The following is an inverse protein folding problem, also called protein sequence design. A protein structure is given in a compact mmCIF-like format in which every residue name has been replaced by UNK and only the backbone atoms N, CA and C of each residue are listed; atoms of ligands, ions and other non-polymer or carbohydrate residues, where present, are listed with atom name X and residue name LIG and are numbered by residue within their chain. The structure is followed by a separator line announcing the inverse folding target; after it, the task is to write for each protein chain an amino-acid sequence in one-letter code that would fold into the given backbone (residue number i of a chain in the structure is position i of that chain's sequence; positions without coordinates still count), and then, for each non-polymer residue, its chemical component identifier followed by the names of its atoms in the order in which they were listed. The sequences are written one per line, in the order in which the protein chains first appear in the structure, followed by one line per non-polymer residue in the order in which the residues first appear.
data_IF_998966563362
#
_entry.id   IF_998966563362
#
_cell.length_a   1.000
_cell.length_b   1.000
_cell.length_c   1.000
_cell.angle_alpha   90.00
_cell.angle_beta   90.00
_cell.angle_gamma   90.00
#
_symmetry.space_group_name_H-M   'P 1'
#
loop_
_entity.id
_entity.type
_entity.pdbx_description
1 polymer ?
#
# COMPACT_ATOMS: atom_id res chain seq x y z
N UNK A 1 4.37 4.91 -14.63
CA UNK A 1 4.18 5.39 -13.27
C UNK A 1 5.81 5.27 -12.95
N UNK A 2 5.91 5.40 -11.29
CA UNK A 2 7.12 5.63 -11.06
C UNK A 2 7.32 4.40 -9.30
N UNK A 3 8.56 4.23 -8.93
CA UNK A 3 8.61 3.83 -7.72
C UNK A 3 9.84 3.57 -7.62
N UNK A 4 10.42 3.24 -6.06
CA UNK A 4 11.88 3.15 -5.85
C UNK A 4 12.36 1.76 -6.26
N UNK A 5 13.51 1.25 -5.55
CA UNK A 5 14.02 -0.15 -5.63
C UNK A 5 13.75 -0.34 -4.32
N UNK A 6 12.81 -1.95 -4.31
CA UNK A 6 11.98 -2.43 -2.52
C UNK A 6 10.85 -1.64 -2.47
N UNK A 7 9.92 -0.84 -3.68
CA UNK A 7 9.00 -0.67 -3.00
C UNK A 7 7.76 -1.22 -3.66
N UNK A 8 6.53 -1.44 -3.90
CA UNK A 8 5.22 -1.96 -4.61
C UNK A 8 4.45 -0.40 -5.12
N UNK A 9 3.96 -0.16 -6.25
CA UNK A 9 3.02 0.66 -6.44
C UNK A 9 2.44 -0.27 -7.72
N UNK A 10 0.88 0.14 -7.53
CA UNK A 10 -0.05 -0.04 -8.41
C UNK A 10 -1.14 0.80 -9.10
N UNK A 11 -1.44 0.15 -9.92
CA UNK A 11 -2.68 1.29 -10.66
C UNK A 11 -4.02 0.16 -11.14
N UNK A 12 -4.85 0.30 -11.39
CA UNK A 12 -6.24 -0.23 -11.96
C UNK A 12 -6.40 0.10 -13.39
N UNK A 13 -6.38 -0.86 -14.30
CA UNK A 13 -7.27 -1.11 -15.42
C UNK A 13 -8.10 -1.59 -15.18
N UNK A 14 -9.23 -0.70 -16.01
CA UNK A 14 -10.52 -1.06 -16.36
C UNK A 14 -10.87 -2.18 -17.60
N UNK A 15 -11.62 -3.00 -17.81
CA UNK A 15 -12.05 -3.86 -18.85
C UNK A 15 -13.55 -3.38 -19.22
N UNK A 16 -13.59 -2.80 -20.40
CA UNK A 16 -15.21 -2.48 -20.23
C UNK A 16 -15.98 -2.91 -22.03
N UNK A 17 -16.90 -4.00 -21.92
CA UNK A 17 -17.13 -4.93 -22.90
C UNK A 17 -17.93 -3.67 -23.98
N UNK A 18 -18.44 -2.57 -24.05
CA UNK A 18 -19.24 -1.44 -24.44
C UNK A 18 -20.61 -1.98 -25.07
N UNK A 19 -20.62 -2.93 -25.43
CA UNK A 19 -21.79 -3.49 -26.11
C UNK A 19 -21.93 -5.01 -26.46
N UNK A 20 -21.06 -5.61 -26.23
CA UNK A 20 -20.76 -7.60 -26.06
C UNK A 20 -20.28 -8.06 -25.46
N UNK A 21 -20.67 -9.25 -24.85
CA UNK A 21 -20.22 -10.31 -23.51
C UNK A 21 -18.74 -10.27 -24.13
N UNK A 22 -17.58 -10.66 -23.30
CA UNK A 22 -16.39 -10.68 -23.55
C UNK A 22 -16.60 -11.92 -22.81
N UNK A 23 -15.63 -13.37 -23.81
CA UNK A 23 -15.67 -14.25 -23.31
C UNK A 23 -13.99 -14.88 -22.70
N UNK A 24 -13.91 -15.56 -21.71
CA UNK A 24 -12.78 -15.87 -21.15
C UNK A 24 -11.81 -14.89 -20.98
N UNK A 25 -11.75 -13.83 -20.73
CA UNK A 25 -10.64 -12.73 -20.27
C UNK A 25 -9.93 -12.68 -19.93
N UNK A 26 -8.79 -12.76 -20.21
CA UNK A 26 -7.06 -12.78 -19.59
C UNK A 26 -6.29 -11.73 -19.84
N UNK A 27 -5.84 -11.50 -18.74
CA UNK A 27 -4.94 -10.38 -18.78
C UNK A 27 -3.27 -10.82 -18.35
N UNK A 28 -2.61 -10.68 -19.31
CA UNK A 28 -0.86 -11.28 -18.87
C UNK A 28 -0.01 -9.70 -19.20
N UNK A 29 0.87 -10.20 -18.56
CA UNK A 29 2.19 -8.60 -18.60
C UNK A 29 3.24 -9.74 -18.64
N UNK A 30 4.10 -9.28 -19.89
CA UNK A 30 5.41 -9.30 -20.50
C UNK A 30 6.35 -8.97 -19.45
N UNK A 31 7.68 -9.69 -20.09
CA UNK A 31 8.65 -8.97 -19.42
C UNK A 31 8.51 -7.50 -19.63
N UNK A 32 9.20 -6.52 -18.63
CA UNK A 32 9.27 -5.08 -19.23
C UNK A 32 10.95 -4.85 -18.86
N UNK A 33 11.68 -4.66 -20.12
CA UNK A 33 13.08 -4.56 -20.33
C UNK A 33 13.32 -2.78 -19.88
N UNK A 34 14.63 -2.85 -19.45
CA UNK A 34 14.91 -1.98 -19.57
C UNK A 34 15.84 -1.31 -20.79
N UNK A 35 15.15 0.40 -21.10
CA UNK A 35 15.32 1.16 -22.25
C UNK A 35 16.58 0.51 -22.76
N UNK A 36 17.74 0.94 -22.03
CA UNK A 36 19.43 0.92 -21.91
C UNK A 36 20.34 -0.40 -21.57
N UNK A 37 19.60 -1.44 -21.78
CA UNK A 37 20.25 -2.52 -21.20
C UNK A 37 19.33 -4.06 -21.00
N UNK A 38 19.93 -4.88 -20.79
CA UNK A 38 19.29 -6.28 -20.86
C UNK A 38 18.33 -6.74 -19.21
N UNK A 39 18.72 -5.89 -18.79
CA UNK A 39 17.63 -5.62 -17.35
C UNK A 39 16.16 -6.11 -17.18
N UNK A 40 15.71 -7.03 -16.62
CA UNK A 40 14.22 -7.01 -16.57
C UNK A 40 13.46 -6.40 -15.81
N UNK A 41 11.92 -6.21 -15.56
CA UNK A 41 11.09 -6.59 -14.47
C UNK A 41 10.03 -7.48 -15.13
N UNK A 42 10.08 -8.39 -14.26
CA UNK A 42 9.76 -10.20 -14.82
C UNK A 42 7.98 -10.09 -14.51
N UNK A 43 7.59 -10.72 -15.31
CA UNK A 43 5.69 -11.23 -14.60
C UNK A 43 5.51 -11.36 -13.35
N UNK A 44 7.04 -12.33 -12.60
CA UNK A 44 6.93 -12.29 -11.10
C UNK A 44 6.68 -11.58 -10.18
N UNK A 45 7.25 -10.22 -10.76
CA UNK A 45 7.01 -9.08 -9.87
C UNK A 45 5.89 -8.27 -10.38
N UNK A 46 4.91 -8.48 -10.82
CA UNK A 46 3.69 -7.87 -11.26
C UNK A 46 2.55 -8.90 -10.99
N UNK A 47 1.55 -8.86 -9.83
CA UNK A 47 0.67 -9.93 -9.34
C UNK A 47 -0.81 -8.46 -9.96
N UNK A 48 -1.19 -9.33 -10.51
CA UNK A 48 -2.52 -8.60 -11.07
C UNK A 48 -4.03 -9.53 -10.45
N UNK A 49 -4.90 -8.62 -9.97
CA UNK A 49 -5.67 -8.75 -8.80
C UNK A 49 -7.41 -8.76 -9.79
N UNK A 50 -8.26 -9.40 -9.34
CA UNK A 50 -9.26 -9.07 -9.78
C UNK A 50 -9.68 -8.45 -8.66
N UNK A 51 -10.66 -7.28 -8.59
CA UNK A 51 -11.22 -6.12 -7.75
C UNK A 51 -12.67 -7.26 -7.53
N UNK A 52 -13.23 -7.86 -6.73
CA UNK A 52 -14.07 -8.56 -6.43
C UNK A 52 -15.27 -7.18 -5.62
N UNK A 53 -16.68 -7.17 -6.40
CA UNK A 53 -17.81 -6.51 -5.12
C UNK A 53 -18.25 -7.40 -4.01
N UNK A 54 -18.02 -6.74 -2.78
CA UNK A 54 -18.71 -7.14 -1.55
C UNK A 54 -19.66 -6.42 -1.56
N UNK A 55 -20.63 -6.84 -1.29
CA UNK A 55 -22.37 -6.36 -0.78
C UNK A 55 -22.04 -5.51 0.11
N UNK A 56 -22.62 -4.37 0.50
CA UNK A 56 -22.54 -3.52 1.56
C UNK A 56 -24.14 -3.36 1.74
N UNK A 57 -24.59 -3.16 3.12
CA UNK A 57 -26.12 -2.57 3.49
C UNK A 57 -25.85 -1.47 4.09
N UNK A 58 -25.79 0.05 3.65
CA UNK A 58 -25.87 1.08 4.50
C UNK A 58 -27.32 0.88 5.09
N UNK A 59 -27.49 1.70 6.10
CA UNK A 59 -28.45 2.38 6.92
C UNK A 59 -29.84 2.64 5.96
N UNK A 60 -29.70 2.86 4.78
CA UNK A 60 -31.11 3.48 3.45
C UNK A 60 -31.39 1.80 2.82
N UNK A 61 -31.40 1.11 3.66
CA UNK A 61 -31.94 -0.67 3.52
C UNK A 61 -31.71 -0.55 1.67
N UNK A 62 -30.82 -0.36 1.07
CA UNK A 62 -30.43 -0.58 -0.25
C UNK A 62 -28.71 -1.65 -0.29
N UNK A 63 -29.38 -2.88 -0.84
CA UNK A 63 -28.02 -3.67 -0.94
C UNK A 63 -26.73 -2.68 -2.32
N UNK A 64 -25.24 -1.97 -1.71
CA UNK A 64 -24.26 -1.34 -2.67
C UNK A 64 -23.16 -2.46 -2.87
N UNK A 65 -22.96 -2.73 -4.16
CA UNK A 65 -21.68 -3.41 -4.54
C UNK A 65 -20.73 -2.46 -4.29
N UNK A 66 -20.06 -3.06 -3.67
CA UNK A 66 -18.09 -2.21 -3.31
C UNK A 66 -17.25 -2.97 -3.53
N UNK A 67 -16.45 -2.32 -4.91
CA UNK A 67 -15.09 -2.74 -5.06
C UNK A 67 -13.63 -3.18 -4.25
N UNK A 68 -13.67 -3.73 -3.59
CA UNK A 68 -12.75 -3.96 -2.68
C UNK A 68 -11.86 -5.33 -2.56
N UNK A 69 -12.55 -6.08 -2.10
CA UNK A 69 -11.90 -8.18 -2.11
C UNK A 69 -11.15 -8.43 -3.32
N UNK A 70 -9.79 -8.27 -3.16
CA UNK A 70 -8.60 -8.54 -4.12
C UNK A 70 -8.26 -10.56 -4.09
N UNK A 71 -9.07 -10.71 -5.67
CA UNK A 71 -8.60 -12.02 -6.03
C UNK A 71 -7.52 -12.28 -6.78
N UNK A 72 -6.81 -13.54 -7.16
CA UNK A 72 -5.89 -13.35 -8.00
C UNK A 72 -6.52 -13.63 -9.59
N UNK A 73 -5.93 -12.66 -10.15
CA UNK A 73 -6.42 -12.82 -11.45
C UNK A 73 -6.70 -14.49 -12.13
N UNK A 74 -7.69 -14.96 -12.91
CA UNK A 74 -8.03 -16.30 -13.46
C UNK A 74 -9.01 -15.61 -14.25
N UNK A 75 -8.74 -16.34 -15.56
CA UNK A 75 -9.87 -16.42 -16.82
C UNK A 75 -11.47 -15.97 -16.00
N UNK A 76 -11.79 -14.75 -16.88
CA UNK A 76 -13.60 -14.31 -16.52
C UNK A 76 -14.59 -13.99 -17.55
N UNK A 77 -15.23 -14.54 -17.47
CA UNK A 77 -16.37 -13.99 -18.52
C UNK A 77 -16.86 -12.45 -18.06
N UNK A 78 -17.18 -11.48 -18.85
CA UNK A 78 -17.25 -9.97 -18.72
C UNK A 78 -18.82 -9.89 -19.28
N UNK A 79 -20.15 -9.62 -18.60
CA UNK A 79 -21.22 -9.60 -19.06
C UNK A 79 -20.80 -8.06 -19.96
N UNK A 80 -21.76 -7.77 -20.99
CA UNK A 80 -21.89 -6.32 -21.71
C UNK A 80 -22.28 -5.23 -20.94
N UNK A 81 -22.77 -5.74 -19.87
CA UNK A 81 -23.69 -4.61 -18.88
C UNK A 81 -22.71 -4.01 -17.69
N UNK A 82 -21.11 -5.39 -17.94
CA UNK A 82 -20.46 -4.88 -16.53
C UNK A 82 -19.05 -4.18 -16.65
N UNK A 83 -18.51 -3.60 -15.72
CA UNK A 83 -16.98 -3.31 -15.67
C UNK A 83 -16.59 -4.44 -14.71
N UNK A 84 -14.92 -4.32 -15.07
CA UNK A 84 -14.24 -5.14 -14.36
C UNK A 84 -12.94 -4.79 -14.38
N UNK A 85 -12.57 -4.00 -12.67
CA UNK A 85 -11.35 -3.37 -12.58
C UNK A 85 -10.41 -4.77 -11.98
N UNK A 86 -9.33 -4.31 -12.35
CA UNK A 86 -7.85 -5.46 -12.24
C UNK A 86 -6.82 -4.82 -11.44
N UNK A 87 -6.52 -4.47 -10.39
CA UNK A 87 -5.30 -3.93 -9.98
C UNK A 87 -4.09 -4.81 -10.46
N UNK A 88 -3.35 -3.62 -10.95
CA UNK A 88 -1.99 -4.36 -11.64
C UNK A 88 -1.32 -3.61 -10.43
N UNK A 89 -0.57 -4.50 -9.14
CA UNK A 89 0.45 -4.06 -8.14
C UNK A 89 2.13 -4.81 -8.92
N UNK A 90 2.96 -3.87 -8.84
CA UNK A 90 4.46 -4.18 -9.27
C UNK A 90 5.12 -3.53 -8.33
N UNK A 91 6.09 -4.90 -8.46
CA UNK A 91 6.95 -4.43 -7.36
C UNK A 91 8.56 -4.75 -7.44
N UNK A 92 9.19 -3.58 -7.45
CA UNK A 92 10.62 -3.27 -7.79
C UNK A 92 11.34 -4.32 -6.87
N UNK A 93 12.20 -5.09 -6.72
CA UNK A 93 13.16 -5.70 -6.14
C UNK A 93 14.19 -4.77 -5.45
N UNK A 94 14.73 -4.94 -4.28
CA UNK A 94 15.62 -4.36 -3.83
C UNK A 94 16.81 -3.80 -4.13
N UNK A 95 17.58 -4.74 -5.26
CA UNK A 95 18.28 -4.34 -5.92
C UNK A 95 17.81 -4.06 -7.52
N UNK A 96 17.34 -4.04 -8.09
CA UNK A 96 16.09 -3.50 -9.40
C UNK A 96 17.33 -2.31 -10.15
N UNK A 97 17.74 -2.32 -10.74
CA UNK A 97 18.60 -1.27 -11.46
C UNK A 97 18.08 -0.47 -11.72
N UNK A 98 18.20 1.08 -11.18
CA UNK A 98 17.08 2.20 -11.71
C UNK A 98 17.33 2.48 -13.19
N UNK A 99 16.13 3.34 -13.61
CA UNK A 99 16.11 3.23 -15.27
C UNK A 99 14.47 3.18 -15.63
N UNK A 100 14.03 3.29 -16.95
CA UNK A 100 13.19 3.66 -17.58
C UNK A 100 12.94 1.42 -18.42
N UNK A 101 11.52 1.44 -17.69
CA UNK A 101 10.99 -0.44 -18.18
C UNK A 101 10.43 0.05 -18.85
N UNK A 102 10.40 0.06 -20.25
CA UNK A 102 9.19 -0.67 -21.04
C UNK A 102 8.80 -1.56 -21.68
N UNK A 103 7.51 -2.22 -21.45
CA UNK A 103 6.52 -3.17 -21.90
C UNK A 103 5.44 -3.17 -22.48
N UNK A 104 4.65 -4.05 -21.77
CA UNK A 104 2.78 -4.01 -22.27
C UNK A 104 2.05 -5.10 -21.62
N UNK A 105 0.82 -4.45 -21.14
CA UNK A 105 -0.29 -5.42 -20.80
C UNK A 105 -1.27 -5.87 -21.83
N UNK A 106 -1.55 -7.39 -22.07
CA UNK A 106 -2.33 -7.29 -23.25
C UNK A 106 -3.54 -8.57 -22.47
N UNK A 107 -4.90 -7.89 -22.91
CA UNK A 107 -5.89 -7.98 -22.92
C UNK A 107 -6.54 -9.06 -23.95
N UNK A 108 -6.89 -10.26 -23.44
CA UNK A 108 -7.43 -11.51 -24.57
C UNK A 108 -8.62 -11.31 -24.09
N UNK A 109 -9.63 -12.47 -25.26
CA UNK A 109 -10.71 -12.66 -25.13
C UNK A 109 -11.14 -13.45 -26.36
N UNK A 110 -11.90 -14.68 -26.02
CA UNK A 110 -11.78 -15.60 -26.94
C UNK A 110 -12.64 -14.85 -28.09
N UNK A 111 -13.52 -14.05 -27.85
CA UNK A 111 -14.44 -13.78 -28.67
C UNK A 111 -13.72 -12.37 -29.65
N UNK A 112 -12.81 -11.73 -29.24
CA UNK A 112 -12.30 -10.70 -29.73
C UNK A 112 -10.58 -10.61 -29.86
N UNK A 113 -10.22 -9.87 -30.62
CA UNK A 113 -8.15 -9.75 -31.14
C UNK A 113 -8.28 -8.65 -29.90
N UNK A 114 -7.23 -9.68 -29.31
CA UNK A 114 -6.00 -9.47 -28.10
C UNK A 114 -6.25 -7.17 -28.25
N UNK A 115 -6.08 -6.93 -27.12
CA UNK A 115 -5.50 -5.38 -27.16
C UNK A 115 -4.61 -5.49 -26.23
N UNK A 116 -3.46 -4.36 -26.60
CA UNK A 116 -2.13 -3.80 -25.99
C UNK A 116 -2.36 -2.57 -25.19
N UNK A 117 -2.04 -2.61 -24.20
CA UNK A 117 -1.74 -1.63 -22.80
C UNK A 117 -0.14 -1.47 -23.02
N UNK A 118 0.50 -0.05 -23.49
CA UNK A 118 1.65 0.40 -23.30
C UNK A 118 2.14 0.42 -21.55
N UNK A 119 3.02 -0.30 -20.86
CA UNK A 119 3.42 0.13 -19.77
C UNK A 119 4.74 0.69 -19.47
N UNK A 120 5.18 1.69 -19.17
CA UNK A 120 6.23 2.01 -18.87
C UNK A 120 6.49 2.41 -17.18
N UNK A 121 7.74 2.48 -17.12
CA UNK A 121 8.05 2.10 -15.64
C UNK A 121 9.68 2.73 -14.97
N UNK A 122 9.62 3.60 -14.24
CA UNK A 122 10.89 3.93 -13.80
C UNK A 122 11.15 4.01 -12.71
N UNK A 123 12.03 2.90 -12.31
CA UNK A 123 12.90 2.89 -11.43
C UNK A 123 13.72 3.82 -10.79
N UNK A 124 13.89 4.11 -9.65
CA UNK A 124 14.47 5.13 -9.35
C UNK A 124 15.91 5.04 -8.88
N UNK A 125 16.38 6.04 -8.69
CA UNK A 125 18.01 6.16 -8.35
C UNK A 125 18.25 5.60 -7.03
N UNK A 126 17.59 4.80 -5.97
CA UNK A 126 17.22 4.70 -4.52
C UNK A 126 16.50 4.17 -3.84
N UNK A 127 17.25 2.78 -3.02
CA UNK A 127 16.17 1.77 -2.56
C UNK A 127 15.37 2.50 -1.23
N UNK A 128 14.15 2.10 -1.06
CA UNK A 128 13.45 2.24 -0.14
C UNK A 128 14.65 1.66 1.34
N UNK A 129 14.13 2.50 2.50
CA UNK A 129 14.59 1.31 3.79
C UNK A 129 14.41 -0.08 3.74
N UNK A 130 15.14 -1.20 4.13
CA UNK A 130 14.76 -2.72 4.63
C UNK A 130 14.19 -2.52 6.39
N UNK A 131 14.52 -1.48 7.22
CA UNK A 131 14.93 -1.59 8.19
C UNK A 131 13.35 -1.28 8.70
N UNK A 132 12.47 -2.44 9.06
CA UNK A 132 11.38 -2.43 9.71
C UNK A 132 11.67 -2.28 11.67
N UNK A 133 13.05 -2.47 11.75
CA UNK A 133 12.94 -2.28 13.37
C UNK A 133 12.66 -1.17 13.51
N UNK A 134 12.86 0.09 13.29
CA UNK A 134 12.95 1.61 13.05
C UNK A 134 11.03 1.98 13.56
N UNK A 135 10.43 1.16 13.06
CA UNK A 135 9.27 1.35 13.10
C UNK A 135 8.44 0.18 12.10
N UNK A 136 7.57 -0.32 13.13
CA UNK A 136 7.03 -1.37 13.01
C UNK A 136 5.49 -1.13 12.92
N UNK A 137 5.18 -2.08 11.65
CA UNK A 137 3.57 -1.78 11.40
C UNK A 137 2.76 -2.69 11.76
N UNK A 138 1.99 -3.55 12.98
CA UNK A 138 1.52 -4.89 13.01
C UNK A 138 -0.24 -4.69 12.81
N UNK A 139 -0.42 -5.77 12.54
CA UNK A 139 -1.77 -6.25 12.63
C UNK A 139 -2.00 -6.92 13.39
N UNK A 140 -3.06 -6.58 14.71
CA UNK A 140 -3.92 -6.95 15.69
C UNK A 140 -5.16 -6.76 15.90
N UNK A 141 -5.72 -7.93 16.22
CA UNK A 141 -6.83 -7.54 17.11
C UNK A 141 -7.51 -9.41 17.95
N UNK A 142 -8.25 -9.17 19.07
CA UNK A 142 -9.10 -9.84 19.86
C UNK A 142 -9.00 -11.05 19.28
N UNK A 143 -10.00 -11.65 17.84
CA UNK A 143 -10.02 -12.28 17.13
C UNK A 143 -8.52 -13.23 16.47
N UNK A 144 -7.57 -12.39 16.34
CA UNK A 144 -6.52 -13.01 15.33
C UNK A 144 -5.64 -13.79 16.29
N UNK A 145 -5.26 -12.77 17.80
CA UNK A 145 -4.83 -13.55 19.05
C UNK A 145 -5.62 -14.44 19.50
N UNK A 146 -6.62 -15.08 19.24
CA UNK A 146 -8.10 -16.10 19.61
C UNK A 146 -7.38 -17.05 19.65
N UNK A 147 -7.21 -17.01 17.58
CA UNK A 147 -6.67 -18.09 16.75
C UNK A 147 -5.71 -18.46 16.53
N UNK A 148 -4.36 -17.62 16.72
CA UNK A 148 -2.87 -18.09 17.15
C UNK A 148 -2.78 -18.66 18.38
N UNK A 149 -3.80 -18.70 19.51
CA UNK A 149 -3.53 -19.18 20.65
C UNK A 149 -3.91 -20.71 20.47
N UNK A 150 -5.16 -20.86 20.08
CA UNK A 150 -5.75 -22.24 20.37
C UNK A 150 -5.23 -23.44 20.01
N UNK A 151 -4.73 -24.25 18.47
CA UNK A 151 -4.29 -25.22 18.01
C UNK A 151 -3.95 -24.91 16.96
N UNK A 152 -2.35 -25.42 16.67
CA UNK A 152 -1.56 -25.16 14.80
C UNK A 152 -0.87 -24.31 15.10
N UNK A 153 -0.23 -23.10 15.64
CA UNK A 153 0.07 -22.13 16.16
C UNK A 153 0.65 -21.49 14.77
N UNK A 154 2.05 -22.61 14.63
CA UNK A 154 3.22 -21.79 13.42
C UNK A 154 2.86 -22.41 11.85
N UNK A 155 1.76 -23.07 11.77
CA UNK A 155 1.74 -22.62 10.20
C UNK A 155 0.87 -21.72 9.85
N UNK A 156 -0.45 -21.54 10.77
CA UNK A 156 -1.25 -20.26 10.06
C UNK A 156 -0.50 -18.90 10.54
N UNK A 157 0.26 -18.59 11.74
CA UNK A 157 1.33 -17.58 11.71
C UNK A 157 1.55 -17.55 10.55
N UNK A 158 2.42 -18.63 10.19
CA UNK A 158 3.88 -18.03 8.89
C UNK A 158 2.55 -18.19 7.48
N UNK A 159 1.72 -18.36 7.76
CA UNK A 159 0.65 -18.36 6.28
C UNK A 159 0.37 -16.80 6.55
N UNK A 160 -0.31 -16.17 7.57
CA UNK A 160 -0.64 -14.41 7.68
C UNK A 160 0.74 -13.78 7.73
N UNK A 161 1.74 -13.99 8.45
CA UNK A 161 3.01 -13.54 8.08
C UNK A 161 3.67 -13.76 6.66
N UNK A 162 3.47 -14.50 5.69
CA UNK A 162 3.80 -14.23 3.96
C UNK A 162 2.58 -13.57 3.65
N UNK A 163 1.38 -13.66 3.78
CA UNK A 163 0.04 -12.82 3.36
C UNK A 163 0.21 -11.02 3.82
N UNK A 164 1.19 -11.19 4.98
CA UNK A 164 1.12 -9.48 5.36
C UNK A 164 2.55 -9.21 4.80
N UNK A 165 3.65 -9.88 4.25
CA UNK A 165 4.55 -8.94 4.19
C UNK A 165 4.80 -8.09 2.91
N UNK A 166 4.14 -8.76 1.50
CA UNK A 166 4.17 -7.78 0.82
C UNK A 166 3.22 -6.24 0.87
N UNK A 167 3.14 -6.62 2.24
CA UNK A 167 2.09 -4.76 2.23
C UNK A 167 3.25 -4.23 3.42
N UNK A 168 3.78 -5.12 3.67
CA UNK A 168 5.11 -3.81 5.08
C UNK A 168 4.42 -4.72 5.93
N UNK A 169 3.91 -5.12 6.61
CA UNK A 169 2.72 -5.30 7.57
C UNK A 169 3.49 -6.62 8.17
N UNK A 170 3.60 -6.52 9.54
CA UNK A 170 3.53 -7.99 11.03
C UNK A 170 2.56 -8.17 11.51
N UNK A 171 2.84 -9.44 11.90
CA UNK A 171 1.69 -9.55 13.25
C UNK A 171 1.65 -9.62 14.80
N UNK A 172 1.14 -8.83 15.27
CA UNK A 172 1.02 -8.39 16.41
C UNK A 172 0.98 -9.71 17.65
N UNK A 173 1.82 -9.94 18.27
CA UNK A 173 1.96 -11.28 18.62
C UNK A 173 1.79 -10.98 20.52
N UNK A 174 1.77 -9.60 20.77
CA UNK A 174 1.30 -9.15 22.21
C UNK A 174 -0.36 -9.11 22.51
N UNK A 175 -1.03 -9.51 23.54
CA UNK A 175 -2.43 -8.89 23.92
C UNK A 175 -2.19 -7.88 23.30
N UNK A 176 -2.94 -7.12 22.96
CA UNK A 176 -3.54 -5.58 23.02
C UNK A 176 -3.91 -5.42 24.66
N UNK A 177 -3.02 -4.63 25.53
CA UNK A 177 -3.57 -4.22 26.46
C UNK A 177 -5.22 -3.79 26.88
N UNK A 178 -5.68 -4.51 27.78
CA UNK A 178 -7.34 -3.68 28.18
C UNK A 178 -6.48 -2.25 28.89
N UNK A 179 -7.31 -1.41 27.83
CA UNK A 179 -7.13 0.00 28.95
C UNK A 179 -6.59 0.04 29.67
N UNK A 180 -5.10 0.01 29.78
CA UNK A 180 -4.11 1.11 30.98
C UNK A 180 -2.42 0.25 30.09
N UNK A 181 -1.81 1.98 30.25
CA UNK A 181 -0.10 2.13 29.84
C UNK A 181 -0.22 1.30 27.71
N UNK A 182 -0.29 2.21 27.30
CA UNK A 182 -0.39 1.68 25.94
C UNK A 182 0.64 2.20 25.10
N UNK A 183 1.54 0.94 25.05
CA UNK A 183 2.95 1.47 24.10
C UNK A 183 2.99 1.96 22.28
N UNK A 184 1.59 1.42 22.29
CA UNK A 184 1.17 1.47 21.16
C UNK A 184 0.42 2.31 20.57
N UNK A 185 1.12 3.02 19.50
CA UNK A 185 0.04 4.36 18.90
C UNK A 185 -0.79 3.69 18.10
N UNK A 186 -2.22 3.52 17.90
CA UNK A 186 -3.23 3.02 16.92
C UNK A 186 -3.69 3.38 16.27
N UNK A 187 -3.18 3.15 15.04
CA UNK A 187 -3.18 3.75 13.45
C UNK A 187 -4.97 3.76 13.28
N UNK A 188 -5.73 4.84 14.18
CA UNK A 188 -7.15 4.72 14.18
C UNK A 188 -7.82 6.03 12.85
N UNK A 189 -7.89 5.17 11.67
CA UNK A 189 -8.29 5.40 10.55
C UNK A 189 -10.23 5.48 11.00
N UNK A 190 -10.58 6.36 11.71
CA UNK A 190 -11.91 6.40 12.13
C UNK A 190 -12.66 7.12 11.15
N UNK A 191 -12.86 6.97 10.18
CA UNK A 191 -14.32 6.94 8.74
C UNK A 191 -15.22 7.47 10.02
N UNK A 192 -15.77 8.78 10.82
CA UNK A 192 -16.87 9.18 11.11
C UNK A 192 -17.34 9.31 9.62
N UNK A 193 -18.34 8.88 9.92
CA UNK A 193 -19.08 9.46 8.09
C UNK A 193 -19.41 11.08 8.57
N UNK A 194 -19.72 11.58 7.83
CA UNK A 194 -20.20 13.11 8.14
C UNK A 194 -21.39 12.61 8.85
N UNK A 195 -22.31 13.96 9.31
CA UNK A 195 -23.76 14.26 9.91
C UNK A 195 -24.74 13.52 8.72
N UNK A 196 -25.45 13.25 9.03
CA UNK A 196 -26.48 12.91 7.63
C UNK A 196 -26.87 14.32 7.33
N UNK A 197 -26.26 14.98 6.45
CA UNK A 197 -26.87 16.22 5.30
C UNK A 197 -27.12 15.71 4.42
N UNK A 198 -27.73 16.51 3.74
CA UNK A 198 -28.78 15.96 2.11
C UNK A 198 -27.67 15.24 1.28
N UNK A 199 -27.92 14.59 0.28
CA UNK A 199 -27.59 13.73 -0.32
C UNK A 199 -27.06 14.39 -1.21
N UNK A 200 -25.62 14.20 -1.57
CA UNK A 200 -25.20 14.52 -3.15
C UNK A 200 -25.41 14.67 -3.86
N UNK A 201 -26.20 15.51 -4.97
CA UNK A 201 -27.22 15.14 -5.88
C UNK A 201 -26.16 13.92 -6.64
N UNK A 202 -24.65 13.97 -6.72
CA UNK A 202 -24.16 12.95 -7.23
C UNK A 202 -24.65 11.62 -6.75
N UNK A 203 -24.82 10.63 -7.07
CA UNK A 203 -25.17 8.76 -6.73
C UNK A 203 -23.66 8.09 -6.35
N UNK A 204 -22.56 9.07 -7.30
CA UNK A 204 -21.47 8.09 -7.16
C UNK A 204 -20.47 9.33 -6.20
N UNK A 205 -20.58 10.16 -5.67
CA UNK A 205 -20.06 11.45 -4.96
C UNK A 205 -20.16 10.65 -3.17
N UNK A 206 -20.92 9.75 -3.31
CA UNK A 206 -21.25 9.26 -1.43
C UNK A 206 -19.58 9.00 -1.32
N UNK A 207 -19.28 9.55 0.01
CA UNK A 207 -18.80 9.44 1.32
C UNK A 207 -18.14 7.49 1.27
N UNK A 208 -17.84 7.25 0.22
CA UNK A 208 -17.47 5.54 -0.13
C UNK A 208 -15.95 5.69 0.86
N UNK A 209 -15.67 4.99 1.63
CA UNK A 209 -14.00 4.98 2.32
C UNK A 209 -13.53 4.60 1.30
N UNK A 210 -12.55 6.20 0.47
CA UNK A 210 -11.62 5.56 -0.44
C UNK A 210 -10.64 5.36 0.23
N UNK A 211 -9.75 4.42 -0.08
CA UNK A 211 -8.54 4.16 -0.30
C UNK A 211 -7.63 4.97 0.67
N UNK A 212 -7.65 6.23 0.27
CA UNK A 212 -6.76 7.47 0.79
C UNK A 212 -7.17 7.44 1.82
N UNK A 213 -8.07 7.52 3.01
CA UNK A 213 -7.88 7.17 4.48
C UNK A 213 -6.94 6.51 4.94
N UNK A 214 -6.73 5.03 4.11
CA UNK A 214 -5.94 4.14 5.23
C UNK A 214 -4.41 4.87 4.33
N UNK A 215 -4.16 5.68 3.17
CA UNK A 215 -2.68 5.66 2.77
C UNK A 215 -2.35 6.98 3.87
N UNK A 216 -3.39 7.73 4.18
CA UNK A 216 -3.19 9.05 5.33
C UNK A 216 -2.75 8.13 6.53
N UNK A 217 -3.04 7.75 7.10
CA UNK A 217 -2.90 6.95 8.42
C UNK A 217 -0.81 6.92 8.60
N UNK A 218 -0.32 6.86 7.25
CA UNK A 218 0.95 6.89 7.20
C UNK A 218 1.83 8.29 7.18
N UNK A 219 0.98 8.95 6.64
CA UNK A 219 1.80 10.14 6.71
C UNK A 219 1.10 10.79 8.21
N UNK A 220 0.02 10.61 8.90
CA UNK A 220 0.18 10.65 10.41
C UNK A 220 0.82 10.15 10.91
N UNK A 221 1.19 8.56 10.88
CA UNK A 221 2.45 7.89 11.44
C UNK A 221 3.33 8.72 11.51
N UNK A 222 3.80 9.33 10.92
CA UNK A 222 5.68 10.05 10.35
C UNK A 222 4.86 11.72 11.23
N UNK A 223 3.95 12.13 11.03
CA UNK A 223 3.59 13.41 11.48
C UNK A 223 3.91 13.25 13.39
N UNK A 224 3.23 12.71 14.17
CA UNK A 224 3.17 11.90 15.43
C UNK A 224 4.74 11.67 15.46
N UNK A 225 5.67 10.95 14.64
CA UNK A 225 6.91 10.52 15.37
C UNK A 225 8.13 11.75 14.88
N UNK A 226 8.10 12.34 14.09
CA UNK A 226 8.21 13.85 13.84
C UNK A 226 8.31 15.09 14.60
N UNK A 227 6.76 14.89 15.14
CA UNK A 227 6.72 15.87 16.87
C UNK A 227 7.16 15.70 17.43
N UNK A 228 7.05 13.93 18.13
CA UNK A 228 7.76 13.13 19.09
C UNK A 228 8.46 12.38 19.02
N UNK A 229 9.97 12.72 18.54
CA UNK A 229 11.12 11.21 18.58
C UNK A 229 10.57 10.26 19.39
N UNK A 230 10.33 8.93 19.63
CA UNK A 230 10.28 7.73 20.21
C UNK A 230 11.93 6.93 19.70
N UNK A 231 12.53 5.74 20.35
CA UNK A 231 13.60 5.33 20.17
C UNK A 231 13.26 4.04 19.02
N UNK A 232 12.02 3.95 19.21
CA UNK A 232 11.82 2.91 17.80
C UNK A 232 9.69 2.74 18.18
N UNK A 233 9.31 3.91 17.51
CA UNK A 233 8.18 4.20 17.44
C UNK A 233 7.37 2.44 16.77
N UNK A 234 6.56 2.00 17.54
CA UNK A 234 5.63 0.94 17.37
C UNK A 234 4.35 1.17 16.79
N UNK A 235 3.54 0.92 16.34
CA UNK A 235 2.34 1.11 15.17
C UNK A 235 1.31 -0.33 15.32
N UNK A 236 0.29 0.28 15.72
CA UNK A 236 -1.04 -0.98 15.85
C UNK A 236 -2.03 -0.52 14.68
N UNK A 237 -2.05 -1.61 13.72
CA UNK A 237 -3.34 -1.55 12.90
C UNK A 237 -4.27 -2.64 13.38
N UNK A 238 -5.27 -1.60 14.26
CA UNK A 238 -6.02 -2.35 14.82
C UNK A 238 -7.57 -2.65 14.52
N UNK A 239 -8.14 -3.16 14.89
CA UNK A 239 -9.59 -3.02 14.86
C UNK A 239 -10.76 -3.55 13.85
N UNK A 240 -10.05 -4.19 12.73
CA UNK A 240 -10.68 -4.21 11.79
C UNK A 240 -10.41 -5.60 10.73
N UNK A 241 -10.38 -6.76 11.33
CA UNK A 241 -10.00 -7.79 10.88
C UNK A 241 -11.25 -8.58 11.25
N UNK A 242 -12.57 -8.31 10.09
CA UNK A 242 -13.89 -9.37 10.11
C UNK A 242 -13.30 -10.58 9.65
N UNK A 243 -14.04 -11.48 10.55
CA UNK A 243 -13.57 -13.01 9.58
C UNK A 243 -15.59 -12.46 9.92
N UNK A 244 -15.74 -12.77 8.23
CA UNK A 244 -17.34 -12.99 7.95
C UNK A 244 -16.86 -14.10 7.46
N UNK A 245 -17.19 -15.86 7.91
CA UNK A 245 -16.94 -17.04 7.29
C UNK A 245 -18.08 -17.11 6.38
N UNK A 246 -17.31 -17.14 5.07
CA UNK A 246 -18.50 -17.24 4.21
C UNK A 246 -19.51 -18.84 4.68
N UNK A 247 -20.75 -18.66 4.31
CA UNK A 247 -21.56 -19.96 4.64
C UNK A 247 -21.10 -20.91 4.39
N UNK A 248 -20.95 -22.00 4.67
CA UNK A 248 -20.02 -23.50 4.65
C UNK A 248 -20.60 -24.24 3.77
N UNK A 249 -21.16 -23.38 2.58
CA UNK A 249 -22.16 -24.29 1.22
C UNK A 249 -21.90 -23.94 0.02
N UNK A 250 -20.53 -24.03 -0.72
CA UNK A 250 -20.86 -23.73 -2.27
C UNK A 250 -19.12 -24.42 -1.99
N UNK A 251 -18.97 -25.77 -2.55
CA UNK A 251 -17.93 -26.40 -3.40
C UNK A 251 -17.21 -25.87 -4.78
N UNK A 252 -18.00 -24.71 -5.14
CA UNK A 252 -17.61 -24.27 -6.27
C UNK A 252 -17.24 -22.88 -6.04
N UNK A 253 -15.96 -21.97 -6.96
CA UNK A 253 -15.97 -20.71 -7.01
C UNK A 253 -16.78 -19.90 -7.33
N UNK A 254 -17.63 -18.88 -7.30
CA UNK A 254 -18.85 -18.44 -8.14
C UNK A 254 -18.35 -17.93 -9.51
N UNK A 255 -19.21 -17.92 -10.29
CA UNK A 255 -18.88 -17.94 -11.91
C UNK A 255 -18.14 -16.26 -12.27
N UNK A 256 -19.39 -15.43 -10.94
CA UNK A 256 -18.85 -13.92 -10.97
C UNK A 256 -18.54 -13.68 -9.52
N UNK A 257 -17.59 -12.85 -9.37
CA UNK A 257 -16.97 -12.63 -8.36
C UNK A 257 -17.82 -11.38 -6.73
N UNK A 258 -19.05 -12.00 -6.50
CA UNK A 258 -19.86 -11.44 -5.82
C UNK A 258 -19.36 -11.79 -4.54
N UNK A 259 -18.59 -11.31 -3.70
CA UNK A 259 -18.33 -11.94 -2.16
C UNK A 259 -19.55 -11.35 -1.48
N UNK A 260 -20.62 -12.27 -1.08
CA UNK A 260 -21.69 -12.37 -0.26
C UNK A 260 -21.33 -12.31 1.25
N UNK A 261 -20.60 -11.06 1.99
CA UNK A 261 -20.58 -11.05 3.42
C UNK A 261 -21.93 -10.89 3.96
N UNK A 262 -21.99 -11.69 5.45
CA UNK A 262 -23.43 -11.34 6.15
C UNK A 262 -23.42 -10.83 7.35
N UNK A 263 -23.64 -10.14 7.60
CA UNK A 263 -23.41 -8.83 8.40
C UNK A 263 -23.44 -9.17 9.98
N UNK A 264 -22.62 -9.05 10.80
CA UNK A 264 -23.04 -8.92 12.56
C UNK A 264 -23.49 -7.34 12.93
N UNK A 265 -24.68 -7.78 13.55
CA UNK A 265 -25.70 -6.52 13.91
C UNK A 265 -24.90 -5.09 14.56
N UNK A 266 -23.89 -5.03 14.74
CA UNK A 266 -22.83 -4.44 15.93
C UNK A 266 -22.24 -3.25 15.09
N UNK A 267 -21.83 -2.98 13.65
CA UNK A 267 -21.13 -2.27 12.99
C UNK A 267 -21.58 -1.62 11.60
N UNK A 268 -22.55 -0.71 11.89
CA UNK A 268 -23.53 0.15 11.52
C UNK A 268 -23.02 1.11 10.62
N UNK A 269 -22.42 1.24 9.72
CA UNK A 269 -21.69 2.22 8.50
C UNK A 269 -20.24 1.24 7.72
N UNK A 270 -19.75 1.06 7.50
CA UNK A 270 -18.45 0.47 7.08
C UNK A 270 -18.39 -0.78 6.81
N UNK A 271 -18.16 -1.50 5.34
CA UNK A 271 -17.62 -2.41 5.00
C UNK A 271 -16.64 -3.44 5.78
N UNK A 272 -17.16 -4.90 6.59
CA UNK A 272 -16.57 -5.76 7.32
C UNK A 272 -15.24 -5.98 7.21
N UNK A 273 -14.01 -5.36 7.77
CA UNK A 273 -12.76 -5.98 7.97
C UNK A 273 -11.71 -5.53 6.98
N UNK A 274 -10.52 -5.12 6.78
CA UNK A 274 -9.66 -5.01 6.19
C UNK A 274 -8.94 -6.23 5.00
N UNK A 275 -9.18 -7.75 5.62
CA UNK A 275 -8.88 -8.30 5.15
C UNK A 275 -9.86 -9.42 4.89
N UNK A 276 -10.23 -10.00 3.97
CA UNK A 276 -11.04 -10.48 3.64
C UNK A 276 -11.13 -12.31 4.08
N UNK A 277 -11.64 -13.29 4.75
CA UNK A 277 -11.22 -14.50 4.33
C UNK A 277 -11.99 -15.60 3.36
N UNK A 278 -11.75 -15.95 2.51
CA UNK A 278 -12.53 -16.97 1.04
C UNK A 278 -13.31 -18.60 1.95
N UNK A 279 -13.36 -18.94 0.55
CA UNK A 279 -14.25 -20.45 1.14
C UNK A 279 -13.38 -21.09 2.05
N UNK A 280 -12.12 -21.03 1.63
CA UNK A 280 -11.05 -22.22 2.48
C UNK A 280 -10.29 -21.44 3.34
N UNK A 281 -10.85 -20.50 4.31
CA UNK A 281 -10.47 -19.98 5.55
C UNK A 281 -9.24 -18.90 5.28
N UNK A 282 -8.70 -18.64 4.02
CA UNK A 282 -7.37 -18.27 3.62
C UNK A 282 -7.42 -16.77 3.46
N UNK A 283 -6.72 -15.79 4.41
CA UNK A 283 -6.94 -14.28 3.74
C UNK A 283 -6.94 -13.82 2.23
N UNK A 284 -7.76 -12.77 2.37
CA UNK A 284 -7.84 -12.13 0.74
C UNK A 284 -7.42 -11.04 0.88
N UNK A 285 -6.60 -10.06 0.44
CA UNK A 285 -6.28 -8.89 0.45
C UNK A 285 -7.12 -7.73 0.23
N UNK A 286 -7.11 -6.45 0.43
CA UNK A 286 -8.24 -5.30 -0.18
C UNK A 286 -7.54 -4.12 -0.76
N UNK A 287 -8.04 -3.53 -1.10
CA UNK A 287 -7.70 -2.10 -1.99
C UNK A 287 -7.35 -1.31 -0.63
N UNK A 288 -7.67 -1.22 0.58
CA UNK A 288 -7.36 -0.50 1.80
C UNK A 288 -6.21 -1.50 1.98
N UNK A 289 -6.37 -2.61 1.95
CA UNK A 289 -4.91 -2.99 2.44
C UNK A 289 -3.78 -2.48 1.51
N UNK A 290 -3.93 -2.24 0.17
CA UNK A 290 -2.73 -1.58 -0.94
C UNK A 290 -2.11 -0.62 -0.08
N UNK A 291 -3.31 0.18 0.15
CA UNK A 291 -3.08 1.59 0.20
C UNK A 291 -2.96 2.10 1.63
N UNK A 292 -2.68 1.02 3.17
CA UNK A 292 -2.18 0.93 4.00
C UNK A 292 -0.64 0.86 3.65
N UNK A 293 -0.51 -0.35 2.72
CA UNK A 293 1.03 -0.45 2.11
C UNK A 293 2.05 1.34 1.53
N UNK A 294 0.98 1.62 0.95
CA UNK A 294 1.61 2.82 -0.14
C UNK A 294 1.49 3.45 1.03
N UNK A 295 1.10 4.22 2.34
CA UNK A 295 0.64 5.01 3.07
C UNK A 295 1.94 4.28 4.05
N UNK A 296 2.81 2.99 4.64
CA UNK A 296 3.42 2.78 4.88
C UNK A 296 4.84 3.02 4.10
N UNK A 297 5.31 2.99 2.80
CA UNK A 297 6.25 3.82 1.86
C UNK A 297 6.72 4.83 1.95
N UNK A 298 5.09 5.55 1.63
CA UNK A 298 5.37 7.26 2.27
C UNK A 298 6.01 7.62 3.41
N UNK A 299 5.86 6.55 4.65
CA UNK A 299 6.57 6.75 5.34
C UNK A 299 8.04 6.94 5.58
N UNK A 300 7.91 5.67 4.48
CA UNK A 300 9.74 5.26 4.37
C UNK A 300 10.27 6.45 3.32
N UNK A 301 9.70 7.19 2.66
CA UNK A 301 10.27 8.19 2.02
C UNK A 301 10.97 8.96 2.52
N UNK A 302 9.74 9.53 3.73
CA UNK A 302 10.28 10.77 4.73
C UNK A 302 11.56 10.63 5.50
N UNK A 303 11.18 8.90 5.78
CA UNK A 303 12.58 8.32 7.02
C UNK A 303 13.72 8.80 5.93
N UNK A 304 13.75 8.37 4.76
CA UNK A 304 14.72 8.04 3.93
C UNK A 304 15.55 9.55 3.53
N UNK A 305 14.08 10.68 3.15
CA UNK A 305 14.66 12.14 3.05
C UNK A 305 15.38 12.44 4.03
N UNK A 306 14.97 12.06 5.40
CA UNK A 306 15.20 13.08 6.59
C UNK A 306 17.29 12.37 7.03
N UNK A 307 16.76 11.16 6.94
CA UNK A 307 18.61 10.34 6.69
C UNK A 307 19.27 11.23 5.92
N UNK A 308 18.74 11.11 4.93
CA UNK A 308 20.16 11.69 3.72
C UNK A 308 20.37 13.26 4.19
N UNK A 309 19.61 13.95 4.36
CA UNK A 309 19.09 15.74 4.83
C UNK A 309 20.36 15.64 6.16
N UNK A 310 20.18 14.75 7.05
CA UNK A 310 21.53 14.45 8.04
C UNK A 310 22.32 14.26 7.50
N UNK A 311 22.82 13.62 7.12
CA UNK A 311 24.12 13.31 6.32
C UNK A 311 24.82 14.79 5.64
N UNK A 312 23.92 15.12 4.93
CA UNK A 312 24.01 16.11 3.87
C UNK A 312 24.21 17.14 4.89
N UNK A 313 23.79 17.27 5.81
CA UNK A 313 24.75 18.59 7.17
C UNK A 313 26.02 17.72 7.47
N UNK A 314 25.81 16.80 7.85
CA UNK A 314 26.95 16.36 8.88
C UNK A 314 28.21 16.39 7.44
N UNK A 315 28.30 16.29 6.65
CA UNK A 315 29.15 16.05 5.11
C UNK A 315 29.30 17.55 5.16
N UNK A 316 28.56 18.05 4.93
CA UNK A 316 28.31 19.85 4.39
C UNK A 316 28.51 19.68 3.02
N UNK A 317 27.81 18.41 2.33
CA UNK A 317 27.53 17.80 0.57
C UNK A 317 26.62 19.78 0.34
N UNK A 318 25.49 20.07 0.82
CA UNK A 318 24.86 20.55 0.31
C UNK A 318 24.72 21.89 1.06
N UNK A 319 24.93 22.68 0.28
CA UNK A 319 24.18 24.81 0.35
C UNK A 319 23.19 24.37 1.44
N UNK A 320 23.40 25.69 2.32
CA UNK A 320 22.10 25.51 3.23
C UNK A 320 20.57 25.41 2.88
N UNK A 321 20.52 26.52 1.67
CA UNK A 321 19.44 26.88 0.97
C UNK A 321 18.84 25.63 0.27
N UNK A 322 19.29 25.03 -0.59
CA UNK A 322 18.79 23.81 -0.59
C UNK A 322 18.38 22.94 -0.01
N UNK A 323 19.30 22.69 1.71
CA UNK A 323 18.92 21.59 2.33
C UNK A 323 17.75 22.44 2.96
N UNK A 324 17.20 24.04 3.25
CA UNK A 324 16.34 24.12 3.98
C UNK A 324 14.74 23.83 3.14
N UNK A 325 15.39 23.93 1.72
CA UNK A 325 14.30 23.71 0.75
C UNK A 325 13.61 22.49 1.32
N UNK A 326 14.72 21.30 0.74
CA UNK A 326 13.88 20.15 1.57
C UNK A 326 13.41 19.86 2.57
N UNK A 327 13.96 20.38 3.29
CA UNK A 327 13.79 20.41 5.24
C UNK A 327 12.11 20.96 5.23
N UNK A 328 11.97 21.50 4.58
CA UNK A 328 10.57 21.89 4.25
C UNK A 328 9.46 20.74 3.89
N UNK A 329 10.29 19.91 2.88
CA UNK A 329 9.09 18.50 2.60
C UNK A 329 8.56 17.51 4.07
N UNK A 330 9.18 17.94 5.31
CA UNK A 330 9.32 17.02 6.47
C UNK A 330 8.14 17.38 7.14
N UNK A 331 8.11 18.65 7.76
CA UNK A 331 6.76 18.97 8.11
C UNK A 331 5.43 18.54 7.04
N UNK A 332 4.35 17.76 7.53
CA UNK A 332 2.93 17.40 7.13
C UNK A 332 2.13 18.61 7.23
N UNK A 333 1.21 18.89 6.54
CA UNK A 333 0.14 19.75 6.74
C UNK A 333 -1.00 18.68 7.24
N UNK A 334 -1.32 19.30 8.23
CA UNK A 334 -2.44 18.30 9.38
C UNK A 334 -4.12 17.57 8.31
N UNK A 335 -4.17 18.66 7.28
CA UNK A 335 -5.44 18.37 6.34
C UNK A 335 -4.95 17.13 5.42
N UNK A 336 -3.35 17.13 5.29
CA UNK A 336 -3.77 15.51 4.54
C UNK A 336 -3.09 14.62 5.18
N UNK A 337 -3.17 14.87 6.45
CA UNK A 337 -3.13 13.56 7.57
C UNK A 337 -4.86 13.34 8.07
N UNK A 338 -5.36 13.75 7.85
CA UNK A 338 -7.34 14.16 8.27
C UNK A 338 -7.60 12.96 7.26
N UNK A 339 -8.57 11.68 8.39
CA UNK A 339 -9.37 10.83 7.33
C UNK A 339 -10.91 11.04 6.47
N UNK A 340 -11.26 12.47 7.44
CA UNK A 340 -12.39 12.89 7.35
C UNK A 340 -11.88 13.83 5.80
N UNK A 341 -11.09 14.50 5.40
CA UNK A 341 -10.80 15.01 4.03
C UNK A 341 -10.10 13.61 3.28
N UNK A 342 -11.90 13.75 2.58
CA UNK A 342 -11.16 12.45 1.45
C UNK A 342 -11.94 12.82 0.07
N UNK A 343 -10.93 13.55 -0.45
CA UNK A 343 -11.21 13.98 -1.82
C UNK A 343 -9.99 13.65 -3.10
N UNK A 344 -10.54 13.20 -4.43
CA UNK A 344 -10.13 12.88 -5.39
C UNK A 344 -8.61 14.12 -5.55
N UNK A 345 -9.16 15.51 -4.93
CA UNK A 345 -8.07 16.69 -4.72
C UNK A 345 -7.10 16.14 -3.83
N UNK A 346 -7.31 15.82 -2.79
CA UNK A 346 -6.46 15.94 -1.85
C UNK A 346 -5.43 14.43 -2.01
N UNK A 347 -5.72 13.78 -2.64
CA UNK A 347 -5.28 12.08 -3.28
C UNK A 347 -4.08 12.36 -3.99
N UNK A 348 -4.78 13.27 -5.08
CA UNK A 348 -3.54 13.81 -5.78
C UNK A 348 -2.66 14.44 -5.43
N UNK A 349 -2.67 15.89 -4.28
CA UNK A 349 -1.78 16.67 -3.56
C UNK A 349 -1.00 16.02 -2.91
N UNK A 350 -1.47 14.69 -2.13
CA UNK A 350 -0.69 13.79 -1.55
C UNK A 350 0.43 12.94 -2.21
N UNK A 351 0.09 12.84 -3.73
CA UNK A 351 1.00 12.26 -4.43
C UNK A 351 1.95 12.90 -5.27
N UNK A 352 1.24 14.08 -5.49
CA UNK A 352 2.34 15.33 -5.67
C UNK A 352 3.42 15.72 -5.00
N UNK A 353 3.18 15.44 -3.16
CA UNK A 353 4.17 15.71 -2.53
C UNK A 353 4.89 14.84 -2.24
N UNK A 354 4.89 13.31 -2.41
CA UNK A 354 5.29 12.03 -2.25
C UNK A 354 6.37 12.43 -3.62
N UNK A 355 5.93 12.68 -4.94
CA UNK A 355 6.93 13.19 -5.60
C UNK A 355 7.95 14.13 -5.61
N UNK A 356 7.78 15.04 -4.97
CA UNK A 356 8.54 16.19 -4.74
C UNK A 356 9.48 15.74 -3.43
N UNK A 357 8.92 14.92 -2.39
CA UNK A 357 10.04 14.15 -1.67
C UNK A 357 11.10 13.13 -2.16
N UNK A 358 11.01 12.13 -2.95
CA UNK A 358 11.39 11.39 -4.07
C UNK A 358 12.57 11.99 -4.95
N UNK A 359 11.73 13.56 -5.54
CA UNK A 359 12.86 14.37 -6.22
C UNK A 359 14.13 14.73 -5.39
N UNK A 360 13.56 15.49 -3.86
CA UNK A 360 14.21 15.74 -3.43
C UNK A 360 15.51 14.37 -2.68
N UNK A 361 15.00 13.50 -2.43
CA UNK A 361 16.17 12.37 -1.88
C UNK A 361 17.36 11.84 -3.36
N UNK A 362 17.06 11.99 -5.22
CA UNK A 362 17.70 12.06 -6.15
C UNK A 362 18.25 12.96 -5.83
N UNK A 363 18.22 14.34 -5.60
CA UNK A 363 19.20 15.51 -5.86
C UNK A 363 19.89 15.50 -4.56
N UNK A 364 19.20 15.04 -3.28
CA UNK A 364 20.52 14.99 -2.62
C UNK A 364 21.67 14.03 -2.46
N UNK A 365 21.14 12.29 -2.97
CA UNK A 365 22.13 11.63 -3.51
C UNK A 365 22.84 12.39 -4.46
N UNK A 366 22.27 12.20 -5.84
CA UNK A 366 23.47 13.07 -6.47
C UNK A 366 24.63 14.42 -6.37
N UNK A 367 24.34 15.29 -5.53
CA UNK A 367 25.23 16.07 -4.90
C UNK A 367 26.45 14.80 -3.66
N UNK A 368 25.68 13.95 -3.02
CA UNK A 368 26.99 12.90 -2.64
C UNK A 368 27.75 12.35 -3.38
N UNK A 369 27.60 11.93 -4.84
CA UNK A 369 28.08 11.47 -5.96
C UNK A 369 29.40 12.60 -6.13
N UNK A 370 28.71 13.63 -6.90
CA UNK A 370 29.62 14.90 -7.42
C UNK A 370 30.67 15.30 -6.46
N UNK A 371 30.90 14.95 -4.87
CA UNK A 371 31.56 15.67 -4.09
C UNK A 371 32.42 14.17 -3.36
N UNK A 372 32.92 13.09 -3.75
CA UNK A 372 33.62 12.55 -3.28
C UNK A 372 34.29 12.09 -2.36
N UNK A 373 35.68 13.59 -2.36
CA UNK A 373 36.39 13.67 -1.44
C UNK A 373 35.72 13.91 0.30
N UNK A 374 34.45 14.12 0.55
CA UNK A 374 33.94 14.27 1.83
C UNK A 374 33.67 13.14 2.52
N UNK A 375 33.49 11.72 1.66
CA UNK A 375 33.55 10.64 2.18
C UNK A 375 35.26 9.83 1.85
N UNK A 376 36.05 9.80 1.69
CA UNK A 376 36.99 9.15 1.92
C UNK A 376 37.78 9.64 3.25
N UNK A 377 36.99 10.68 3.63
CA UNK A 377 37.78 11.32 5.39
C UNK A 377 37.21 11.05 6.75
N UNK A 378 35.73 9.75 6.37
CA UNK A 378 35.64 9.11 7.39
C UNK A 378 36.04 7.97 7.36
N UNK A 379 36.49 6.58 6.61
CA UNK A 379 37.10 6.03 7.18
C UNK A 379 38.86 5.89 7.33
N UNK A 380 39.55 7.07 6.80
CA UNK A 380 40.82 7.39 7.74
C UNK A 380 40.87 7.68 8.93
N UNK A 381 39.58 8.31 10.08
CA UNK A 381 39.76 8.72 10.68
C UNK A 381 39.57 7.94 12.52
N UNK A 382 39.41 6.80 11.46
CA UNK A 382 38.80 5.31 12.68
C UNK A 382 39.83 4.40 13.15
N UNK A 383 41.21 4.46 12.09
CA UNK A 383 41.90 3.74 12.03
C UNK A 383 43.65 4.38 12.89
N UNK A 384 43.58 5.47 13.23
CA UNK A 384 44.31 6.26 13.88
C UNK A 384 44.17 6.40 15.63
N UNK A 385 43.37 6.27 15.72
CA UNK A 385 42.93 6.03 17.31
C UNK A 385 43.41 4.64 18.13
N UNK A 386 44.23 4.17 17.52
CA UNK A 386 44.32 2.77 17.96
C UNK A 386 45.78 2.25 18.42
N UNK A 387 47.14 3.57 18.62
CA UNK A 387 47.79 3.01 18.67
C UNK A 387 49.11 4.37 19.33
N UNK A 388 50.05 3.76 20.70
CA UNK A 388 50.57 5.04 21.52
C UNK A 388 49.72 5.71 22.27
N UNK A 389 49.18 5.25 23.55
CA UNK A 389 50.70 4.65 24.89
C UNK A 389 50.09 3.78 25.37
#
# INVERSE_FOLDING_TARGET
MTLAAGEAEGFQLVVVPYWERLEGVRVEVGNLFRRDSIDRLGPEQVRLWLTASAATSPTLGREMLYPDPLTPARPFDLPASASQAILVDIRAQRDQPPGLYEGHIMVRANNLRPMTVSLHIRVRPFALPDDTSRVAFQVGNEFLQTRLATTQSSHLARTWEQFLAPFALGLCRESAPGESTNPWLPLRATYALPPAEAPSADPYSLAAPTSLAYRQAGWAAWQADHNRPSRAPQRLVSGWVSLDPPPRESAEPPDAPIVRCRWSPEEWANPPGLIYLNHLGRPEPTLRLVAIRDGIEDYRYLELLAHRLAEAKRLKTARWWKRRRWERLLPIDPKLCDPTQNSLELGAKLLLRREAIAAAIEQIQRLGHENPHAASNSSARSITSGQQQ
#
